data_IF_743084402036
#
_entry.id   IF_743084402036
#
_cell.length_a   1.000
_cell.length_b   1.000
_cell.length_c   1.000
_cell.angle_alpha   90.00
_cell.angle_beta   90.00
_cell.angle_gamma   90.00
#
_symmetry.space_group_name_H-M   'P 1'
#
loop_
_entity.id
_entity.type
_entity.pdbx_description
1 polymer ?
#
# COMPACT_ATOMS: atom_id res chain seq x y z
N UNK A 1 54.22 -11.01 20.11
CA UNK A 1 52.76 -10.94 19.24
C UNK A 1 52.88 -10.81 17.75
N UNK A 2 54.09 -9.44 17.89
CA UNK A 2 54.48 -9.07 16.16
C UNK A 2 54.87 -10.28 15.54
N UNK A 3 55.64 -11.46 16.34
CA UNK A 3 55.88 -12.54 15.55
C UNK A 3 54.89 -13.78 15.45
N UNK A 4 53.92 -13.65 15.85
CA UNK A 4 52.98 -15.06 16.07
C UNK A 4 51.40 -14.61 14.88
N UNK A 5 51.53 -12.97 14.99
CA UNK A 5 50.80 -12.20 13.51
C UNK A 5 51.94 -12.59 12.42
N UNK A 6 52.76 -12.23 12.58
CA UNK A 6 53.87 -12.81 11.34
C UNK A 6 54.12 -13.99 10.69
N UNK A 7 53.90 -15.23 11.59
CA UNK A 7 53.63 -16.55 11.24
C UNK A 7 52.49 -16.49 10.83
N UNK A 8 51.27 -16.49 11.40
CA UNK A 8 49.70 -16.60 10.98
C UNK A 8 49.60 -15.98 9.46
N UNK A 9 50.38 -14.65 9.07
CA UNK A 9 50.17 -14.63 7.52
C UNK A 9 50.98 -14.86 6.78
N UNK A 10 52.35 -15.54 7.29
CA UNK A 10 53.27 -16.44 5.90
C UNK A 10 52.37 -17.90 6.18
N UNK A 11 50.92 -18.37 7.00
CA UNK A 11 50.50 -19.90 6.82
C UNK A 11 49.35 -19.24 5.64
N UNK A 12 49.93 -20.58 4.09
CA UNK A 12 48.53 -20.62 3.02
C UNK A 12 47.29 -20.65 3.86
N UNK A 13 47.33 -22.08 4.54
CA UNK A 13 45.94 -22.39 4.93
C UNK A 13 45.18 -21.47 5.77
N UNK A 14 45.94 -20.60 6.55
CA UNK A 14 45.11 -19.78 7.54
C UNK A 14 44.28 -18.14 6.81
N UNK A 15 45.36 -18.00 5.56
CA UNK A 15 44.81 -16.50 4.57
C UNK A 15 43.72 -17.26 3.73
N UNK A 16 44.00 -18.91 3.35
CA UNK A 16 42.75 -19.32 2.79
C UNK A 16 41.52 -19.65 3.77
N UNK A 17 41.47 -19.72 4.86
CA UNK A 17 41.05 -19.68 5.92
C UNK A 17 39.90 -18.25 6.04
N UNK A 18 40.44 -17.40 5.98
CA UNK A 18 40.29 -16.02 6.44
C UNK A 18 39.63 -15.72 5.13
N UNK A 19 39.59 -15.82 3.71
CA UNK A 19 39.40 -15.58 2.69
C UNK A 19 37.89 -16.41 2.65
N UNK A 20 37.75 -17.34 2.74
CA UNK A 20 36.41 -17.96 2.61
C UNK A 20 35.29 -18.02 3.91
N UNK A 21 36.06 -17.41 5.15
CA UNK A 21 35.18 -16.75 6.08
C UNK A 21 34.84 -15.24 6.07
N UNK A 22 35.49 -14.32 5.18
CA UNK A 22 34.92 -13.14 4.15
C UNK A 22 33.53 -13.60 3.08
N UNK A 23 33.66 -14.67 2.45
CA UNK A 23 33.22 -15.20 1.17
C UNK A 23 31.69 -15.09 1.92
N UNK A 24 31.90 -15.99 2.73
CA UNK A 24 30.70 -16.46 3.75
C UNK A 24 30.26 -15.61 4.58
N UNK A 25 30.98 -14.42 5.30
CA UNK A 25 30.16 -13.21 5.76
C UNK A 25 29.02 -12.50 4.98
N UNK A 26 29.72 -12.41 3.83
CA UNK A 26 29.69 -11.46 2.71
C UNK A 26 28.15 -12.17 1.96
N UNK A 27 28.15 -13.01 1.58
CA UNK A 27 27.05 -14.21 1.17
C UNK A 27 25.74 -14.47 2.00
N UNK A 28 25.86 -14.22 3.06
CA UNK A 28 25.17 -14.06 4.60
C UNK A 28 24.23 -12.54 4.84
N UNK A 29 24.80 -11.87 4.48
CA UNK A 29 24.88 -10.08 4.53
C UNK A 29 23.96 -10.04 3.61
N UNK A 30 24.13 -10.43 2.03
CA UNK A 30 23.44 -10.48 0.96
C UNK A 30 22.03 -11.11 1.38
N UNK A 31 22.33 -11.96 1.48
CA UNK A 31 20.98 -12.87 2.26
C UNK A 31 20.33 -12.37 3.13
N UNK A 32 20.67 -12.13 4.00
CA UNK A 32 19.75 -11.61 5.28
C UNK A 32 19.09 -10.22 4.98
N UNK A 33 20.19 -9.33 3.86
CA UNK A 33 19.25 -8.10 3.42
C UNK A 33 18.27 -8.43 2.28
N UNK A 34 18.37 -9.71 1.12
CA UNK A 34 17.24 -9.70 0.59
C UNK A 34 16.22 -10.22 1.92
N UNK A 35 16.29 -11.35 2.24
CA UNK A 35 15.08 -11.65 3.56
C UNK A 35 14.31 -10.15 4.27
N UNK A 36 14.84 -9.54 4.80
CA UNK A 36 14.69 -8.06 5.46
C UNK A 36 14.00 -7.34 4.64
N UNK A 37 14.12 -7.17 3.16
CA UNK A 37 13.58 -6.31 2.07
C UNK A 37 12.10 -7.00 1.73
N UNK A 38 11.85 -8.70 2.21
CA UNK A 38 11.01 -8.97 1.97
C UNK A 38 9.99 -8.90 2.83
N UNK A 39 10.28 -9.26 4.34
CA UNK A 39 10.01 -8.83 5.79
C UNK A 39 9.27 -7.66 5.67
N UNK A 40 10.23 -6.51 5.39
CA UNK A 40 9.40 -5.14 5.15
C UNK A 40 8.69 -4.68 4.12
N UNK A 41 8.53 -5.42 3.49
CA UNK A 41 7.16 -5.38 2.25
C UNK A 41 5.69 -6.14 2.60
N UNK A 42 6.39 -7.14 3.21
CA UNK A 42 4.95 -8.16 4.44
C UNK A 42 4.37 -6.73 5.42
N UNK A 43 5.36 -6.53 6.09
CA UNK A 43 4.70 -5.64 7.06
C UNK A 43 3.87 -4.52 6.86
N UNK A 44 4.62 -3.81 5.48
CA UNK A 44 4.06 -2.65 5.02
C UNK A 44 2.63 -2.94 4.42
N UNK A 45 2.23 -4.26 3.91
CA UNK A 45 1.08 -4.69 3.44
C UNK A 45 0.43 -4.89 4.45
N UNK A 46 0.81 -5.11 5.98
CA UNK A 46 0.29 -5.65 7.10
C UNK A 46 -0.45 -4.66 7.53
N UNK A 47 0.28 -3.06 7.87
CA UNK A 47 0.39 -2.04 8.64
C UNK A 47 -0.62 -0.76 7.81
N UNK A 48 -0.37 -1.32 6.45
CA UNK A 48 -1.43 -0.54 5.46
C UNK A 48 -3.03 -1.19 5.53
N UNK A 49 -3.08 -2.68 5.98
CA UNK A 49 -4.40 -3.47 6.10
C UNK A 49 -4.54 -2.96 7.49
N UNK A 50 -4.18 -2.64 8.52
CA UNK A 50 -4.77 -2.38 9.35
C UNK A 50 -5.08 -0.96 9.79
N UNK A 51 -4.21 -0.24 9.48
CA UNK A 51 -4.79 0.87 8.94
C UNK A 51 -5.57 2.11 8.01
N UNK A 52 -5.89 0.84 6.90
CA UNK A 52 -6.94 0.67 6.23
C UNK A 52 -8.29 0.52 7.10
N UNK A 53 -8.23 -1.05 7.80
CA UNK A 53 -9.71 -0.99 8.43
C UNK A 53 -10.06 -0.28 9.54
N UNK A 54 -8.97 0.46 10.17
CA UNK A 54 -9.46 1.70 11.04
C UNK A 54 -9.74 3.04 10.60
N UNK A 55 -9.51 3.18 9.28
CA UNK A 55 -9.80 4.51 8.42
C UNK A 55 -11.06 4.36 7.39
N UNK A 56 -11.36 3.04 7.03
CA UNK A 56 -12.71 2.74 5.72
C UNK A 56 -13.57 3.19 6.42
N UNK A 57 -14.16 3.50 7.86
CA UNK A 57 -15.53 3.79 8.15
C UNK A 57 -15.53 5.37 7.99
N UNK A 58 -14.20 6.05 8.18
CA UNK A 58 -13.82 8.01 8.22
C UNK A 58 -14.31 7.60 6.62
N UNK A 59 -13.90 7.07 5.53
CA UNK A 59 -14.03 7.40 4.22
C UNK A 59 -15.60 7.03 3.29
N UNK A 60 -16.12 6.23 3.70
CA UNK A 60 -17.47 5.44 3.96
C UNK A 60 -18.21 6.65 4.60
N UNK A 61 -17.83 7.49 5.67
CA UNK A 61 -18.89 7.81 6.01
C UNK A 61 -18.83 9.83 5.22
N UNK A 62 -17.69 10.00 4.67
CA UNK A 62 -17.13 11.23 3.43
C UNK A 62 -17.76 11.08 2.31
N UNK A 63 -17.33 9.33 2.05
CA UNK A 63 -18.45 9.03 0.63
C UNK A 63 -19.88 9.04 0.50
N UNK A 64 -20.43 8.93 1.99
CA UNK A 64 -22.03 8.73 1.63
C UNK A 64 -22.28 10.63 2.44
N UNK A 65 -21.82 11.05 2.50
CA UNK A 65 -21.90 12.40 2.85
C UNK A 65 -21.84 13.36 1.93
N UNK A 66 -21.09 13.16 0.50
CA UNK A 66 -21.04 13.21 -0.91
C UNK A 66 -22.49 13.21 -2.11
N UNK A 67 -22.59 11.58 -1.36
CA UNK A 67 -23.95 11.47 -2.06
C UNK A 67 -25.22 11.88 -1.46
N UNK A 68 -25.16 12.25 -0.24
CA UNK A 68 -26.52 12.92 0.51
C UNK A 68 -26.80 13.87 0.27
N UNK A 69 -25.34 14.92 -0.03
CA UNK A 69 -25.50 16.61 -0.36
C UNK A 69 -25.84 16.56 -1.75
N UNK A 70 -25.50 15.04 -3.01
CA UNK A 70 -25.80 15.24 -4.11
C UNK A 70 -27.32 14.79 -4.41
N UNK A 71 -27.23 13.65 -3.66
CA UNK A 71 -28.91 13.68 -3.78
C UNK A 71 -29.92 14.29 -2.75
N UNK A 72 -29.93 14.90 -1.80
CA UNK A 72 -31.06 15.36 -1.46
C UNK A 72 -30.75 16.92 -1.15
N UNK A 73 -29.71 17.36 -1.11
CA UNK A 73 -28.95 19.34 -1.45
C UNK A 73 -29.30 19.53 -2.63
N UNK A 74 -29.30 18.52 -3.83
CA UNK A 74 -29.28 18.88 -5.24
C UNK A 74 -27.65 19.99 -5.01
N UNK A 75 -27.23 19.49 -4.52
CA UNK A 75 -25.86 20.44 -4.64
C UNK A 75 -24.76 19.90 -5.89
N UNK A 76 -24.75 20.31 -7.18
CA UNK A 76 -24.48 20.45 -8.09
C UNK A 76 -23.30 21.42 -8.23
N UNK A 77 -22.49 21.22 -7.32
CA UNK A 77 -21.60 22.34 -7.45
C UNK A 77 -20.24 21.67 -7.97
N UNK A 78 -19.22 22.56 -9.01
CA UNK A 78 -17.79 22.32 -9.15
C UNK A 78 -17.23 21.59 -7.78
N UNK A 79 -16.93 22.54 -6.54
CA UNK A 79 -16.54 22.09 -5.51
C UNK A 79 -16.49 20.96 -5.33
N UNK A 80 -17.98 20.53 -4.86
CA UNK A 80 -18.01 18.80 -4.60
C UNK A 80 -17.40 17.87 -5.52
N UNK A 81 -17.45 17.93 -6.64
CA UNK A 81 -16.43 17.11 -7.62
C UNK A 81 -15.06 17.57 -7.69
N UNK A 82 -14.58 18.33 -7.03
CA UNK A 82 -13.33 18.72 -6.79
C UNK A 82 -12.86 18.07 -5.50
N UNK A 83 -13.46 18.15 -4.61
CA UNK A 83 -13.54 17.50 -3.36
C UNK A 83 -13.89 16.06 -2.94
N UNK A 84 -14.41 15.47 -3.89
CA UNK A 84 -14.76 13.54 -4.01
C UNK A 84 -13.47 13.54 -5.17
N UNK A 85 -12.82 14.17 -6.17
CA UNK A 85 -11.81 13.46 -6.88
C UNK A 85 -10.54 13.81 -5.93
N UNK A 86 -10.45 14.66 -5.12
CA UNK A 86 -9.04 15.05 -4.20
C UNK A 86 -9.16 14.18 -3.12
N UNK A 87 -10.19 13.19 -2.35
CA UNK A 87 -10.58 11.86 -1.59
C UNK A 87 -10.14 10.79 -2.04
N UNK A 88 -10.81 10.98 -3.11
CA UNK A 88 -10.17 9.79 -4.01
C UNK A 88 -9.20 9.45 -4.50
N UNK A 89 -8.36 10.33 -4.94
CA UNK A 89 -6.56 10.61 -4.97
C UNK A 89 -6.18 9.86 -3.57
N UNK A 90 -6.14 10.92 -2.50
CA UNK A 90 -5.71 10.56 -1.25
C UNK A 90 -6.24 9.09 -0.60
N UNK A 91 -7.02 8.71 -0.84
CA UNK A 91 -8.06 6.90 -1.00
C UNK A 91 -6.50 6.20 -1.59
N UNK A 92 -6.66 6.02 -3.27
CA UNK A 92 -5.90 5.26 -3.98
C UNK A 92 -4.11 5.54 -3.70
N UNK A 93 -3.73 7.12 -2.83
CA UNK A 93 -2.65 7.17 -2.65
C UNK A 93 -2.23 6.65 -1.46
N UNK A 94 -2.88 6.44 -0.19
CA UNK A 94 -3.04 5.75 1.01
C UNK A 94 -2.83 4.23 0.42
N UNK A 95 -3.56 3.48 -0.32
CA UNK A 95 -4.10 2.46 -0.15
C UNK A 95 -3.49 1.41 -1.44
N UNK A 96 -2.70 2.08 -2.30
CA UNK A 96 -1.91 1.74 -3.53
C UNK A 96 -1.64 0.45 -3.17
N UNK A 97 -1.47 -0.03 -2.31
CA UNK A 97 0.10 -1.21 -2.22
C UNK A 97 -1.60 -2.85 -1.90
N UNK A 98 -2.31 -2.03 -1.46
CA UNK A 98 -3.69 -3.07 -0.99
C UNK A 98 -4.86 -3.47 -1.99
N UNK A 99 -4.98 -2.30 -3.10
CA UNK A 99 -5.78 -2.37 -4.12
C UNK A 99 -5.36 -2.92 -5.01
N UNK A 100 -6.15 -4.07 -5.82
CA UNK A 100 -6.15 -4.86 -7.27
C UNK A 100 -6.33 -3.98 -7.78
N UNK A 101 -5.21 -4.73 -9.52
CA UNK A 101 -5.16 -3.51 -10.19
C UNK A 101 -6.68 -3.62 -11.46
N UNK A 102 -7.72 -4.11 -11.23
CA UNK A 102 -8.26 -4.33 -11.36
C UNK A 102 -9.17 -2.90 -10.68
N UNK A 103 -9.08 -2.53 -9.53
CA UNK A 103 -10.24 -1.50 -8.91
C UNK A 103 -9.12 -0.33 -8.99
N UNK A 104 -7.77 -0.39 -9.33
CA UNK A 104 -6.34 0.70 -9.59
C UNK A 104 -7.19 1.36 -11.41
N UNK A 105 -7.46 0.24 -12.10
CA UNK A 105 -8.21 0.69 -13.09
C UNK A 105 -9.46 1.22 -13.12
N UNK A 106 -10.48 0.38 -12.27
CA UNK A 106 -11.76 1.34 -12.05
C UNK A 106 -11.21 2.87 -11.59
N UNK A 107 -10.75 2.92 -10.70
CA UNK A 107 -10.39 4.25 -9.82
C UNK A 107 -9.79 5.35 -11.17
N UNK A 108 -9.05 4.50 -11.58
CA UNK A 108 -8.30 5.66 -13.09
C UNK A 108 -9.78 6.00 -13.68
N UNK A 109 -10.56 4.92 -14.56
CA UNK A 109 -11.85 5.42 -15.14
C UNK A 109 -12.71 6.74 -14.60
N UNK A 110 -13.02 6.48 -13.36
CA UNK A 110 -13.85 7.28 -12.42
C UNK A 110 -12.96 8.63 -12.21
N UNK A 111 -11.61 8.83 -11.43
CA UNK A 111 -11.04 9.90 -12.20
C UNK A 111 -10.87 10.62 -13.27
N UNK A 112 -11.21 10.10 -14.13
CA UNK A 112 -10.74 10.69 -15.97
C UNK A 112 -12.26 10.84 -16.25
N UNK A 113 -13.64 10.15 -15.35
CA UNK A 113 -15.07 10.85 -15.98
C UNK A 113 -14.84 12.20 -15.32
N UNK A 114 -14.53 11.84 -13.30
CA UNK A 114 -14.70 13.33 -12.83
C UNK A 114 -13.68 14.38 -13.30
N UNK A 115 -12.98 14.41 -14.10
CA UNK A 115 -12.26 15.65 -14.80
C UNK A 115 -13.19 15.72 -15.91
N UNK A 116 -13.65 15.72 -16.80
CA UNK A 116 -14.63 15.79 -18.04
C UNK A 116 -15.48 17.10 -17.53
N UNK A 117 -15.52 17.79 -18.80
CA UNK A 117 -16.21 19.24 -18.32
C UNK A 117 -17.68 18.91 -17.57
N UNK A 118 -17.45 20.03 -16.80
CA UNK A 118 -18.84 19.77 -15.60
C UNK A 118 -20.40 19.56 -16.56
N UNK A 119 -20.28 20.43 -17.07
CA UNK A 119 -21.44 20.18 -18.27
C UNK A 119 -21.94 18.81 -18.83
N UNK A 120 -21.43 17.79 -18.70
CA UNK A 120 -21.58 16.88 -19.20
C UNK A 120 -21.68 15.93 -18.07
N UNK A 121 -21.46 15.89 -16.84
CA UNK A 121 -21.26 15.03 -15.96
C UNK A 121 -22.76 14.60 -15.46
N UNK A 122 -22.72 13.57 -15.17
CA UNK A 122 -23.84 13.13 -14.94
C UNK A 122 -23.87 12.55 -13.61
N UNK A 123 -24.45 13.61 -12.66
CA UNK A 123 -24.65 12.66 -11.05
C UNK A 123 -24.84 11.70 -10.60
N UNK A 124 -25.93 11.02 -11.66
CA UNK A 124 -26.39 9.62 -11.24
C UNK A 124 -25.24 8.60 -11.21
N UNK A 125 -24.42 8.65 -12.24
CA UNK A 125 -23.15 8.04 -12.59
C UNK A 125 -22.10 8.21 -11.37
N UNK A 126 -22.09 9.09 -10.76
CA UNK A 126 -21.13 10.04 -10.02
C UNK A 126 -21.57 8.94 -8.95
N UNK A 127 -22.68 8.57 -8.58
CA UNK A 127 -23.40 8.35 -7.19
C UNK A 127 -23.14 6.62 -7.46
N UNK A 128 -23.56 6.64 -8.42
CA UNK A 128 -23.01 5.13 -8.70
C UNK A 128 -21.62 4.73 -8.45
N UNK A 129 -20.24 5.65 -9.49
CA UNK A 129 -19.14 5.45 -8.49
C UNK A 129 -19.59 5.63 -6.90
N UNK A 130 -19.39 6.33 -6.44
CA UNK A 130 -19.39 6.39 -5.36
C UNK A 130 -20.09 5.13 -4.37
N UNK A 131 -21.03 4.37 -4.91
CA UNK A 131 -21.43 3.21 -4.44
C UNK A 131 -20.71 2.07 -4.67
N UNK A 132 -19.84 2.79 -5.63
CA UNK A 132 -18.77 1.11 -5.80
C UNK A 132 -17.82 1.26 -4.62
N UNK A 133 -17.39 2.62 -4.61
CA UNK A 133 -15.59 2.89 -3.34
C UNK A 133 -16.68 2.50 -1.83
N UNK A 134 -17.70 3.09 -1.54
CA UNK A 134 -18.43 2.61 -0.21
C UNK A 134 -18.53 0.83 -0.01
N UNK A 135 -18.53 0.42 -1.11
CA UNK A 135 -18.61 -1.20 -1.32
C UNK A 135 -17.57 -1.80 -1.56
N UNK A 136 -15.85 -0.49 -1.99
CA UNK A 136 -14.89 -1.63 -2.06
C UNK A 136 -14.33 -1.16 -0.57
N UNK A 137 -14.82 -0.15 0.14
CA UNK A 137 -14.03 0.23 1.59
C UNK A 137 -15.13 -0.41 2.33
N UNK A 138 -16.23 -1.29 2.24
CA UNK A 138 -16.70 -2.35 2.88
C UNK A 138 -16.13 -3.57 3.05
N UNK A 139 -15.18 -3.82 2.09
CA UNK A 139 -14.62 -5.05 2.11
C UNK A 139 -13.22 -5.39 3.07
N UNK A 140 -13.14 -6.21 4.15
CA UNK A 140 -11.83 -6.23 5.24
C UNK A 140 -11.08 -6.64 4.24
N UNK A 141 -9.79 -6.02 4.16
CA UNK A 141 -8.34 -6.85 4.25
C UNK A 141 -7.86 -7.61 5.20
N UNK A 142 -7.66 -8.65 5.22
CA UNK A 142 -6.74 -9.43 6.22
C UNK A 142 -5.94 -8.72 6.81
N UNK A 143 -5.75 -8.64 8.12
CA UNK A 143 -4.90 -8.25 8.64
C UNK A 143 -3.98 -8.89 9.75
N UNK A 144 -2.77 -8.67 10.36
CA UNK A 144 -2.27 -9.79 11.27
C UNK A 144 -2.85 -10.79 11.93
N UNK A 145 -4.40 -10.40 12.59
CA UNK A 145 -5.48 -11.28 13.16
C UNK A 145 -5.75 -12.96 12.36
N UNK A 146 -6.08 -12.56 10.98
CA UNK A 146 -5.84 -13.41 10.01
C UNK A 146 -4.61 -13.86 9.67
N UNK A 147 -3.82 -13.44 9.31
CA UNK A 147 -2.07 -14.58 9.35
C UNK A 147 -1.65 -15.41 10.43
N UNK A 148 -2.44 -14.88 11.84
CA UNK A 148 -1.88 -15.78 12.70
C UNK A 148 -2.91 -16.48 13.07
N UNK A 149 -4.16 -16.75 12.60
CA UNK A 149 -5.02 -17.46 12.45
C UNK A 149 -4.98 -18.54 12.05
N UNK A 150 -4.31 -18.26 10.75
CA UNK A 150 -4.00 -19.37 9.64
C UNK A 150 -2.12 -20.04 9.81
N UNK A 151 -1.71 -19.41 10.40
CA UNK A 151 0.18 -20.51 10.98
C UNK A 151 -0.35 -20.94 12.28
N UNK A 152 -1.51 -21.30 12.90
CA UNK A 152 -1.99 -21.60 14.24
C UNK A 152 -2.44 -22.94 14.39
#
# INVERSE_FOLDING_TARGET
MYNFINNLNTNTYFIFLVSISGIFGFTLSIYVTHKSSSIAKTLNHILAAQNYNESRTQFVARFRGYKDSILKDNLKSRQIIHDILEDIFKFETQYKILLAQKDLIKLFFIKLYLKKNFNKINFNKICIYLDFLIGRCYKKEEGINDFCRKNN
#
